data_IF_768929736827
#
_entry.id   IF_768929736827
#
_cell.length_a   1.000
_cell.length_b   1.000
_cell.length_c   1.000
_cell.angle_alpha   90.00
_cell.angle_beta   90.00
_cell.angle_gamma   90.00
#
_symmetry.space_group_name_H-M   'P 1'
#
loop_
_entity.id
_entity.type
_entity.pdbx_description
1 polymer ?
#
# COMPACT_ATOMS: atom_id res chain seq x y z
N UNK A 1 -30.66 -25.71 41.98
CA UNK A 1 -29.73 -26.25 41.59
C UNK A 1 -30.46 -25.84 39.91
N UNK A 2 -29.92 -24.74 39.05
CA UNK A 2 -30.16 -24.38 37.88
C UNK A 2 -29.55 -25.04 36.86
N UNK A 3 -30.34 -25.31 35.71
CA UNK A 3 -29.57 -26.27 34.97
C UNK A 3 -29.72 -25.15 33.44
N UNK A 4 -28.15 -24.92 33.66
CA UNK A 4 -27.81 -24.09 32.32
C UNK A 4 -28.03 -25.02 31.00
N UNK A 5 -28.67 -24.54 30.13
CA UNK A 5 -28.72 -25.29 28.37
C UNK A 5 -27.81 -24.54 27.98
N UNK A 6 -26.62 -25.07 26.95
CA UNK A 6 -25.91 -24.53 26.62
C UNK A 6 -26.37 -24.73 24.76
N UNK A 7 -26.72 -23.88 24.06
CA UNK A 7 -26.87 -23.69 22.80
C UNK A 7 -26.14 -23.83 21.67
N UNK A 8 -25.63 -24.72 21.23
CA UNK A 8 -24.67 -25.07 20.07
C UNK A 8 -24.81 -24.35 19.44
N UNK A 9 -23.32 -23.67 18.87
CA UNK A 9 -23.21 -22.69 17.51
C UNK A 9 -23.06 -23.91 16.54
N UNK A 10 -23.41 -24.48 15.49
CA UNK A 10 -22.65 -25.08 14.22
C UNK A 10 -22.75 -24.05 13.29
N UNK A 11 -21.25 -24.22 13.27
CA UNK A 11 -20.71 -23.58 11.96
C UNK A 11 -20.53 -24.69 10.85
N UNK A 12 -21.40 -24.82 9.68
CA UNK A 12 -20.63 -25.81 9.08
C UNK A 12 -21.57 -24.98 7.41
N UNK A 13 -20.22 -25.18 6.41
CA UNK A 13 -20.70 -24.56 4.61
C UNK A 13 -20.92 -23.66 4.45
N UNK A 14 -20.20 -22.70 4.02
CA UNK A 14 -20.44 -21.77 2.98
C UNK A 14 -18.90 -21.30 2.29
N UNK A 15 -18.12 -22.08 1.84
CA UNK A 15 -16.86 -21.17 1.39
C UNK A 15 -16.25 -22.51 -0.06
N UNK A 16 -17.59 -22.62 -1.03
CA UNK A 16 -17.11 -23.17 -2.19
C UNK A 16 -17.84 -22.97 -3.47
N UNK A 17 -17.18 -21.17 -4.10
CA UNK A 17 -17.69 -21.42 -5.14
C UNK A 17 -16.62 -20.49 -5.74
N UNK A 18 -15.98 -21.85 -6.87
CA UNK A 18 -14.60 -21.04 -7.34
C UNK A 18 -15.70 -20.25 -8.68
N UNK A 19 -15.20 -18.74 -9.22
CA UNK A 19 -15.47 -17.88 -9.99
C UNK A 19 -14.32 -18.51 -11.47
N UNK A 20 -15.37 -18.79 -12.28
CA UNK A 20 -14.74 -19.60 -13.34
C UNK A 20 -15.12 -17.65 -14.54
N UNK A 21 -13.75 -17.51 -14.47
CA UNK A 21 -14.12 -15.98 -15.56
C UNK A 21 -13.95 -15.95 -17.41
N UNK A 22 -15.02 -16.09 -17.16
CA UNK A 22 -14.86 -16.08 -19.11
C UNK A 22 -16.19 -15.24 -19.26
N UNK A 23 -15.87 -13.50 -19.11
CA UNK A 23 -16.16 -12.84 -20.23
C UNK A 23 -15.28 -12.17 -20.98
N UNK A 24 -15.60 -12.27 -22.31
CA UNK A 24 -15.13 -11.78 -23.46
C UNK A 24 -15.02 -10.26 -23.50
N UNK A 25 -14.43 -9.77 -23.07
CA UNK A 25 -14.53 -8.48 -23.97
C UNK A 25 -14.26 -8.16 -25.13
N UNK A 26 -15.41 -7.64 -25.73
CA UNK A 26 -15.50 -7.21 -26.93
C UNK A 26 -14.90 -5.62 -27.41
N UNK A 27 -13.65 -5.55 -27.31
CA UNK A 27 -12.91 -4.20 -27.63
C UNK A 27 -13.26 -3.69 -29.17
N UNK A 28 -13.87 -3.46 -29.89
CA UNK A 28 -14.25 -3.15 -31.11
C UNK A 28 -14.34 -1.65 -31.60
N UNK A 29 -13.70 -0.57 -30.68
CA UNK A 29 -13.24 1.05 -30.83
C UNK A 29 -12.64 1.71 -30.79
N UNK A 30 -11.35 1.26 -30.70
CA UNK A 30 -9.77 1.98 -31.12
C UNK A 30 -9.12 0.99 -31.80
N UNK A 31 -9.79 1.50 -33.18
CA UNK A 31 -8.72 1.77 -34.63
C UNK A 31 -8.44 2.89 -34.88
N UNK A 32 -7.27 3.67 -34.91
CA UNK A 32 -6.64 3.74 -36.07
C UNK A 32 -5.45 5.08 -35.79
N UNK A 33 -3.83 4.49 -35.73
CA UNK A 33 -3.01 5.48 -36.79
C UNK A 33 -1.99 4.88 -35.99
N UNK A 34 -0.90 3.93 -37.23
CA UNK A 34 0.40 3.97 -37.25
C UNK A 34 1.01 2.40 -37.72
N UNK A 35 1.16 2.45 -38.84
CA UNK A 35 1.51 1.37 -40.21
C UNK A 35 3.17 1.29 -39.11
N UNK A 36 3.60 -0.25 -39.33
CA UNK A 36 4.60 -0.47 -40.30
C UNK A 36 5.65 -1.29 -39.37
N UNK A 37 5.81 -2.98 -39.34
CA UNK A 37 6.53 -3.80 -39.50
C UNK A 37 7.49 -4.39 -38.29
N UNK A 38 6.70 -6.08 -38.16
CA UNK A 38 7.42 -6.99 -37.23
C UNK A 38 6.18 -7.34 -36.33
N UNK A 39 5.65 -8.30 -36.86
CA UNK A 39 4.54 -8.77 -36.03
C UNK A 39 5.20 -10.10 -34.91
N UNK A 40 5.17 -8.91 -33.42
CA UNK A 40 5.78 -9.45 -32.53
C UNK A 40 4.05 -8.91 -31.51
N UNK A 41 3.89 -10.06 -30.75
CA UNK A 41 2.34 -9.84 -30.20
C UNK A 41 1.95 -9.09 -29.38
N UNK A 42 2.31 -7.37 -30.08
CA UNK A 42 2.14 -6.29 -28.99
C UNK A 42 0.74 -5.97 -28.51
N UNK A 43 -0.77 -6.97 -28.66
CA UNK A 43 -1.77 -6.64 -28.44
C UNK A 43 -1.80 -7.31 -27.05
N UNK A 44 -1.29 -9.03 -27.26
CA UNK A 44 -1.42 -9.28 -26.68
C UNK A 44 -1.19 -9.08 -25.40
N UNK A 45 0.74 -8.53 -25.39
CA UNK A 45 0.97 -8.10 -23.71
C UNK A 45 0.61 -6.51 -23.72
N UNK A 46 0.00 -5.78 -24.12
CA UNK A 46 -0.86 -4.69 -23.52
C UNK A 46 -2.30 -4.52 -22.73
N UNK A 47 -2.53 -6.00 -23.64
CA UNK A 47 -3.87 -6.78 -22.70
C UNK A 47 -3.84 -7.11 -21.46
N UNK A 48 -2.55 -7.82 -21.11
CA UNK A 48 -2.26 -8.52 -20.09
C UNK A 48 -1.62 -7.43 -18.89
N UNK A 49 -0.93 -6.39 -19.15
CA UNK A 49 -0.87 -5.03 -18.47
C UNK A 49 -2.07 -4.71 -17.91
N UNK A 50 -2.99 -4.20 -19.01
CA UNK A 50 -4.18 -3.63 -19.11
C UNK A 50 -5.19 -4.27 -17.85
N UNK A 51 -5.24 -5.68 -17.47
CA UNK A 51 -5.69 -7.13 -16.57
C UNK A 51 -4.94 -6.56 -15.11
N UNK A 52 -3.27 -6.68 -15.30
CA UNK A 52 -2.93 -6.29 -14.44
C UNK A 52 -3.04 -5.06 -13.63
N UNK A 53 -3.28 -4.21 -14.50
CA UNK A 53 -3.49 -2.81 -13.60
C UNK A 53 -5.06 -2.82 -13.24
N UNK A 54 -6.32 -3.27 -13.56
CA UNK A 54 -7.21 -3.67 -13.45
C UNK A 54 -7.42 -4.43 -11.94
N UNK A 55 -6.78 -5.39 -11.75
CA UNK A 55 -6.55 -6.28 -10.68
C UNK A 55 -5.91 -5.50 -9.55
N UNK A 56 -5.01 -4.97 -9.73
CA UNK A 56 -4.43 -4.19 -8.99
C UNK A 56 -5.03 -3.07 -8.09
N UNK A 57 -6.01 -2.29 -9.06
CA UNK A 57 -6.50 -1.59 -8.54
C UNK A 57 -8.05 -1.68 -7.44
N UNK A 58 -8.33 -2.73 -7.77
CA UNK A 58 -9.27 -3.82 -7.15
C UNK A 58 -8.83 -4.25 -6.09
N UNK A 59 -7.78 -4.65 -5.99
CA UNK A 59 -7.41 -5.46 -4.60
C UNK A 59 -6.49 -4.05 -3.86
N UNK A 60 -6.28 -3.05 -4.16
CA UNK A 60 -6.22 -2.04 -3.57
C UNK A 60 -7.04 -1.23 -2.66
N UNK A 61 -8.36 -1.73 -3.50
CA UNK A 61 -9.74 -0.95 -3.48
C UNK A 61 -10.26 -2.16 -2.24
N UNK A 62 -10.39 -3.37 -2.45
CA UNK A 62 -10.89 -3.66 -1.69
C UNK A 62 -10.50 -3.81 0.20
N UNK A 63 -9.11 -3.52 0.14
CA UNK A 63 -7.89 -4.11 1.41
C UNK A 63 -8.28 -2.94 2.17
N UNK A 64 -8.58 -1.37 1.12
CA UNK A 64 -8.04 -0.52 2.05
C UNK A 64 -9.35 0.41 1.55
N UNK A 65 -10.59 0.24 1.37
CA UNK A 65 -11.85 1.25 0.86
C UNK A 65 -12.86 0.65 1.89
N UNK A 66 -14.48 0.92 2.21
CA UNK A 66 -14.97 0.40 2.92
C UNK A 66 -15.64 -0.81 1.79
N UNK A 67 -16.82 -1.81 2.19
CA UNK A 67 -17.23 -2.77 1.13
C UNK A 67 -18.51 -2.39 0.33
N UNK A 68 -18.78 -1.08 0.48
CA UNK A 68 -19.24 0.28 -0.13
C UNK A 68 -18.94 0.39 -1.61
N UNK A 69 -17.39 0.58 -1.67
CA UNK A 69 -16.81 0.47 -3.08
C UNK A 69 -15.74 -1.48 -3.39
N UNK A 70 -16.66 -2.16 -2.66
CA UNK A 70 -15.50 -3.41 -3.31
C UNK A 70 -16.57 -3.38 -4.73
N UNK A 71 -15.45 -4.14 -5.22
CA UNK A 71 -15.72 -4.74 -7.25
C UNK A 71 -16.95 -5.33 -7.02
N UNK A 72 -17.82 -6.22 -6.07
CA UNK A 72 -19.01 -7.04 -6.01
C UNK A 72 -20.57 -5.97 -5.74
N UNK A 73 -19.82 -5.74 -4.69
CA UNK A 73 -21.25 -4.41 -4.75
C UNK A 73 -20.88 -3.20 -5.78
N UNK A 74 -20.38 -2.80 -6.49
CA UNK A 74 -20.54 -1.99 -7.73
C UNK A 74 -21.13 -2.89 -8.84
N UNK A 75 -20.61 -3.62 -8.81
CA UNK A 75 -21.03 -4.28 -9.98
C UNK A 75 -22.50 -4.83 -10.26
N UNK A 76 -22.94 -5.14 -8.21
CA UNK A 76 -23.99 -5.48 -8.39
C UNK A 76 -24.76 -4.02 -8.48
N UNK A 77 -24.63 -3.35 -7.99
CA UNK A 77 -25.28 -2.02 -8.21
C UNK A 77 -25.76 -1.85 -9.77
N UNK A 78 -24.61 -2.18 -11.01
CA UNK A 78 -24.98 -2.06 -12.61
C UNK A 78 -24.04 -1.15 -12.83
N UNK A 79 -23.11 -0.88 -12.25
CA UNK A 79 -21.96 0.20 -12.92
C UNK A 79 -21.08 -0.80 -13.71
N UNK A 80 -20.14 -0.21 -14.89
CA UNK A 80 -19.85 -1.24 -15.64
C UNK A 80 -18.41 -1.77 -15.02
N UNK A 81 -17.20 -2.37 -15.23
CA UNK A 81 -15.91 -2.47 -15.42
C UNK A 81 -14.89 -1.27 -14.84
N UNK A 82 -15.46 -0.55 -15.60
CA UNK A 82 -14.87 0.54 -16.31
C UNK A 82 -14.86 1.93 -15.04
N UNK A 83 -15.95 1.64 -15.07
CA UNK A 83 -16.83 2.90 -14.22
C UNK A 83 -16.34 2.17 -12.45
N UNK A 84 -16.62 1.16 -12.50
CA UNK A 84 -16.09 0.48 -11.20
C UNK A 84 -14.47 0.73 -10.60
N UNK A 85 -13.72 0.67 -11.64
CA UNK A 85 -12.36 0.75 -11.59
C UNK A 85 -12.03 2.65 -11.42
N UNK A 86 -12.69 3.79 -11.99
CA UNK A 86 -12.77 4.77 -11.83
C UNK A 86 -12.89 5.44 -10.59
N UNK A 87 -14.31 5.14 -10.32
CA UNK A 87 -14.71 5.61 -8.80
C UNK A 87 -13.96 4.87 -7.81
N UNK A 88 -13.62 3.78 -7.67
CA UNK A 88 -12.14 3.09 -7.09
C UNK A 88 -11.03 3.86 -6.71
N UNK A 89 -10.61 3.97 -7.93
CA UNK A 89 -9.13 5.39 -8.21
C UNK A 89 -9.40 6.53 -7.64
N UNK A 90 -10.76 7.06 -7.75
CA UNK A 90 -10.72 8.29 -7.48
C UNK A 90 -11.25 8.13 -5.99
N UNK A 91 -11.92 7.56 -5.15
CA UNK A 91 -11.89 7.18 -3.81
C UNK A 91 -10.87 6.92 -2.78
N UNK A 92 -9.97 6.03 -3.48
CA UNK A 92 -8.50 5.44 -3.16
C UNK A 92 -7.58 7.03 -2.97
N UNK A 93 -7.78 7.79 -4.04
CA UNK A 93 -7.12 8.91 -4.34
C UNK A 93 -7.57 9.85 -3.26
N UNK A 94 -8.57 10.22 -2.43
CA UNK A 94 -9.75 10.89 -1.51
C UNK A 94 -9.23 10.58 -0.34
N UNK A 95 -9.00 9.54 0.13
CA UNK A 95 -8.53 9.01 1.09
C UNK A 95 -7.14 8.98 1.41
N UNK A 96 -6.54 8.64 0.49
CA UNK A 96 -4.65 8.67 0.97
C UNK A 96 -3.87 9.73 0.44
N UNK A 97 -4.33 10.39 -0.21
CA UNK A 97 -3.41 12.29 -0.52
C UNK A 97 -4.43 13.13 -0.16
N UNK A 98 -3.20 13.84 0.51
CA UNK A 98 -3.65 14.92 1.07
C UNK A 98 -3.85 16.22 -0.11
N UNK A 99 -4.88 16.79 0.11
CA UNK A 99 -5.70 17.54 -1.09
C UNK A 99 -4.47 18.62 -1.45
N UNK A 100 -3.65 19.33 -1.03
CA UNK A 100 -2.06 20.07 -1.14
C UNK A 100 -1.36 19.10 -2.61
N UNK A 101 -0.99 17.76 -1.86
CA UNK A 101 -0.88 16.76 -2.72
C UNK A 101 -1.20 17.01 -3.95
N UNK A 102 -2.28 16.80 -4.24
CA UNK A 102 -3.54 16.54 -5.12
C UNK A 102 -3.48 18.23 -6.27
N UNK A 103 -4.11 19.36 -5.87
CA UNK A 103 -3.24 20.22 -6.29
C UNK A 103 -2.79 20.97 -7.19
N UNK A 104 -0.68 20.17 -6.05
CA UNK A 104 0.06 20.18 -6.80
C UNK A 104 0.85 19.63 -7.83
N UNK A 105 0.06 18.41 -8.27
CA UNK A 105 -0.21 17.30 -9.54
C UNK A 105 -1.15 17.55 -10.34
N UNK A 106 -2.09 18.15 -9.92
CA UNK A 106 -3.58 17.96 -10.68
C UNK A 106 -3.63 19.63 -11.02
N UNK A 107 -3.45 20.39 -10.00
CA UNK A 107 -4.20 21.73 -10.80
C UNK A 107 -4.78 21.72 -10.32
N UNK A 108 -6.40 21.34 -9.68
CA UNK A 108 -7.51 21.13 -9.47
C UNK A 108 -7.25 20.11 -8.80
N UNK A 109 -8.53 20.32 -7.92
CA UNK A 109 -8.83 19.50 -6.63
C UNK A 109 -9.90 18.46 -7.48
N UNK A 110 -10.92 18.75 -7.86
CA UNK A 110 -11.97 17.76 -8.99
C UNK A 110 -11.33 16.41 -9.71
N UNK A 111 -11.30 15.45 -8.78
CA UNK A 111 -10.18 13.82 -9.22
C UNK A 111 -11.18 13.58 -10.37
N UNK A 112 -12.72 13.29 -10.25
CA UNK A 112 -13.43 12.70 -11.35
C UNK A 112 -13.13 13.13 -12.98
N UNK A 113 -12.53 15.03 -12.88
CA UNK A 113 -12.51 15.13 -14.09
C UNK A 113 -11.05 15.41 -15.01
N UNK A 114 -10.15 14.55 -14.19
CA UNK A 114 -8.73 14.33 -14.24
C UNK A 114 -8.57 13.60 -15.13
N UNK A 115 -7.50 13.85 -16.56
CA UNK A 115 -6.99 13.04 -17.48
C UNK A 115 -6.29 11.94 -16.27
N UNK A 116 -6.41 10.37 -17.50
CA UNK A 116 -6.09 9.08 -16.66
C UNK A 116 -4.69 9.41 -16.47
N UNK A 117 -3.76 9.66 -16.87
CA UNK A 117 -2.70 9.87 -16.65
C UNK A 117 -1.93 10.96 -15.50
N UNK A 118 -2.97 11.73 -15.05
CA UNK A 118 -2.55 12.32 -13.61
C UNK A 118 -3.41 11.37 -12.62
N UNK A 119 -4.34 10.53 -13.08
CA UNK A 119 -5.28 9.41 -11.72
C UNK A 119 -4.09 8.67 -11.28
N UNK A 120 -2.97 8.69 -13.07
CA UNK A 120 -2.29 7.06 -12.40
C UNK A 120 -1.14 7.63 -11.83
N UNK A 121 -0.90 8.88 -11.68
CA UNK A 121 0.16 9.16 -10.88
C UNK A 121 -0.12 9.42 -9.35
N UNK A 122 -1.67 9.85 -9.47
CA UNK A 122 -1.62 10.48 -7.82
C UNK A 122 -2.24 9.12 -7.50
N UNK A 123 -2.63 7.60 -7.62
CA UNK A 123 -3.13 6.61 -7.26
C UNK A 123 -1.77 5.76 -6.98
N UNK A 124 -0.16 6.15 -8.02
CA UNK A 124 1.19 5.71 -7.36
C UNK A 124 1.53 6.44 -5.99
N UNK A 125 0.80 7.52 -5.50
CA UNK A 125 1.41 8.63 -4.82
C UNK A 125 0.39 8.04 -3.34
N UNK A 126 -0.74 7.55 -3.83
CA UNK A 126 -1.59 7.42 -2.97
C UNK A 126 -1.20 5.68 -2.45
N UNK A 127 -0.82 5.11 -2.99
CA UNK A 127 -0.29 3.56 -2.60
C UNK A 127 1.01 3.45 -1.94
N UNK A 128 1.80 4.37 -2.26
CA UNK A 128 3.21 4.97 -1.01
C UNK A 128 2.81 5.40 -0.29
N UNK A 129 1.45 6.32 0.24
CA UNK A 129 1.07 7.33 1.41
C UNK A 129 0.47 5.66 2.17
N UNK A 130 -0.32 4.90 1.79
CA UNK A 130 -0.58 3.55 2.06
C UNK A 130 0.42 2.62 2.65
N UNK A 131 1.72 2.16 1.76
CA UNK A 131 2.70 2.07 2.39
C UNK A 131 3.12 2.50 3.78
N UNK A 132 3.72 3.66 3.46
CA UNK A 132 4.02 4.49 4.57
C UNK A 132 3.66 4.63 6.17
N UNK A 133 1.55 4.81 5.69
CA UNK A 133 0.79 4.78 6.69
C UNK A 133 0.91 3.02 7.54
N UNK A 134 0.46 1.85 6.83
CA UNK A 134 1.14 0.87 7.18
C UNK A 134 2.72 0.55 7.39
N UNK A 135 3.26 0.93 7.28
CA UNK A 135 4.85 0.85 7.98
C UNK A 135 4.94 1.85 9.36
N UNK A 136 4.00 2.96 9.54
CA UNK A 136 4.14 3.53 10.69
C UNK A 136 4.16 3.09 12.01
N UNK A 137 2.83 1.88 11.94
CA UNK A 137 2.94 1.19 13.33
C UNK A 137 3.70 -0.29 13.17
N UNK A 138 4.86 -0.26 12.27
CA UNK A 138 5.87 -1.03 12.57
C UNK A 138 6.86 -0.59 13.53
N UNK A 139 7.53 -1.55 13.86
CA UNK A 139 8.04 -0.81 15.24
C UNK A 139 10.02 -0.04 15.06
N UNK A 140 10.14 -0.25 13.68
CA UNK A 140 11.63 0.32 12.53
C UNK A 140 10.85 1.40 12.48
N UNK A 141 9.84 1.89 12.13
CA UNK A 141 9.49 3.25 11.80
C UNK A 141 9.96 4.53 13.11
N UNK A 142 9.48 3.58 14.12
CA UNK A 142 10.20 4.84 15.53
C UNK A 142 11.41 4.90 15.78
N UNK A 143 12.41 4.04 14.77
CA UNK A 143 14.05 4.11 15.08
C UNK A 143 14.21 5.60 13.78
N UNK A 144 13.13 6.53 14.06
CA UNK A 144 13.92 8.07 13.68
C UNK A 144 14.90 8.12 14.43
N UNK A 145 16.05 8.14 13.48
CA UNK A 145 17.51 8.71 14.23
C UNK A 145 17.26 10.48 14.67
N UNK A 146 16.79 9.95 15.50
CA UNK A 146 16.94 11.86 16.72
C UNK A 146 18.62 11.32 17.08
N UNK A 147 19.44 12.33 16.11
CA UNK A 147 20.59 12.80 16.03
C UNK A 147 20.88 13.26 17.80
N UNK A 148 20.96 12.34 18.34
CA UNK A 148 20.89 12.58 20.05
C UNK A 148 21.80 13.53 20.09
N UNK A 149 21.96 14.44 21.13
CA UNK A 149 22.35 15.58 20.97
C UNK A 149 23.98 14.77 21.95
N UNK A 150 25.36 15.32 21.43
CA UNK A 150 26.12 14.21 21.82
C UNK A 150 26.85 14.90 22.86
N UNK A 151 26.38 14.83 23.97
CA UNK A 151 26.67 15.27 25.69
C UNK A 151 26.42 13.85 26.05
N UNK A 152 27.48 13.06 26.57
CA UNK A 152 27.79 12.13 27.33
C UNK A 152 27.18 10.71 26.92
N UNK A 153 27.91 9.88 25.97
CA UNK A 153 28.42 8.42 25.38
C UNK A 153 27.95 7.69 26.82
N UNK A 154 26.52 7.46 26.83
CA UNK A 154 26.44 6.50 27.60
C UNK A 154 26.78 5.35 26.62
N UNK A 155 27.66 4.13 27.27
CA UNK A 155 28.40 3.28 26.74
C UNK A 155 28.27 2.55 27.82
N UNK A 156 28.33 0.95 27.75
CA UNK A 156 27.51 -0.37 27.80
C UNK A 156 28.94 -0.56 28.85
N UNK A 157 30.26 -0.42 28.63
CA UNK A 157 31.54 -0.75 28.78
C UNK A 157 32.26 0.58 29.72
N UNK A 158 31.21 1.45 30.24
CA UNK A 158 31.78 2.31 30.92
C UNK A 158 30.56 2.00 31.99
N UNK A 159 31.69 1.32 33.18
CA UNK A 159 31.44 1.33 34.34
C UNK A 159 30.95 2.18 35.59
N UNK A 160 31.02 3.63 35.13
CA UNK A 160 29.94 4.57 35.24
C UNK A 160 29.03 5.36 35.13
N UNK A 161 28.66 4.51 34.10
CA UNK A 161 27.10 4.69 33.66
C UNK A 161 26.25 4.55 34.26
N UNK A 162 25.38 4.73 34.99
CA UNK A 162 23.87 4.10 35.61
C UNK A 162 23.20 3.83 34.83
N UNK A 163 22.27 3.07 34.22
CA UNK A 163 21.01 3.27 33.25
C UNK A 163 20.01 2.99 34.19
N UNK A 164 19.16 4.03 33.93
CA UNK A 164 18.16 4.45 35.08
C UNK A 164 16.98 4.12 34.65
N UNK A 165 17.08 4.16 33.02
CA UNK A 165 15.22 4.22 31.98
C UNK A 165 15.67 3.20 31.02
N UNK A 166 14.73 2.07 30.22
CA UNK A 166 14.90 1.50 29.35
C UNK A 166 15.59 2.27 28.17
N UNK A 167 15.09 3.41 28.12
CA UNK A 167 15.78 4.14 26.86
C UNK A 167 17.20 4.43 27.15
N UNK A 168 17.50 4.20 28.54
CA UNK A 168 19.30 5.01 28.46
C UNK A 168 20.16 3.32 28.21
N UNK A 169 19.31 2.35 28.44
CA UNK A 169 19.79 0.96 28.15
C UNK A 169 19.51 0.80 26.88
N UNK A 170 18.55 1.20 25.69
CA UNK A 170 18.79 1.24 24.65
C UNK A 170 19.89 1.72 23.89
N UNK A 171 19.99 3.14 24.36
CA UNK A 171 21.15 4.11 23.77
C UNK A 171 22.27 3.55 23.75
N UNK A 172 22.50 2.88 25.15
CA UNK A 172 24.02 2.56 25.44
C UNK A 172 24.20 1.13 24.66
N UNK A 173 23.47 0.54 24.66
CA UNK A 173 23.69 -0.82 23.41
C UNK A 173 23.56 -0.30 22.02
N UNK A 174 23.24 0.68 21.55
CA UNK A 174 23.40 1.20 20.08
C UNK A 174 24.93 2.09 20.18
N UNK A 175 25.45 2.77 20.66
CA UNK A 175 26.54 3.95 20.99
C UNK A 175 27.26 2.00 21.19
N UNK A 176 27.68 1.48 21.78
CA UNK A 176 28.05 0.18 21.92
C UNK A 176 28.48 -0.55 20.14
N UNK A 177 27.21 -0.98 19.73
CA UNK A 177 27.16 -1.50 18.54
C UNK A 177 28.02 -0.34 17.21
N UNK A 178 27.76 0.78 17.26
CA UNK A 178 28.37 1.75 16.39
C UNK A 178 29.77 1.60 16.86
N UNK A 179 30.10 1.75 18.50
CA UNK A 179 31.98 1.35 18.71
C UNK A 179 32.23 0.57 18.17
N UNK A 180 31.49 -0.94 18.36
CA UNK A 180 32.24 -2.06 17.74
C UNK A 180 32.45 -2.01 16.37
N UNK A 181 31.72 -1.95 15.42
CA UNK A 181 31.55 -1.66 14.46
C UNK A 181 32.46 -0.62 13.83
N UNK A 182 32.45 0.25 13.66
CA UNK A 182 33.81 1.18 14.22
C UNK A 182 35.05 0.85 14.08
N UNK A 183 35.07 0.28 15.73
CA UNK A 183 36.61 -0.90 15.76
C UNK A 183 37.01 -2.19 14.58
N UNK A 184 35.77 -2.61 14.08
CA UNK A 184 35.47 -3.55 13.16
C UNK A 184 36.56 -3.21 12.02
N UNK A 185 35.67 -2.30 11.01
CA UNK A 185 36.16 -1.71 10.19
C UNK A 185 37.63 -0.99 10.27
N UNK A 186 38.15 -0.21 11.54
CA UNK A 186 39.02 0.20 11.57
C UNK A 186 40.10 -0.05 11.33
N UNK A 187 40.20 -1.59 12.13
CA UNK A 187 41.10 -2.86 12.05
C UNK A 187 42.10 -3.27 10.71
N UNK A 188 41.39 -2.26 9.40
CA UNK A 188 42.21 -2.40 8.05
C UNK A 188 42.84 -0.91 7.86
N UNK A 189 44.06 -0.69 8.09
CA UNK A 189 44.68 0.50 8.08
C UNK A 189 46.35 0.36 8.26
#
# INVERSE_FOLDING_TARGET
MMKSESVGINVSDEFKEGISLNQSLNTSEISNVGQGGGDINVNDTHNDALLARAVWITRLADDNLSLSYSTQELLNGGHSLVEVLDIQTCEIIKKYVDEKQILAVAGNLDILSLNAGIKDMLLRLASVNIDSSKNSNNSYSLMTFNKGNAREVLNLRNMNNTIKDYKDLRQAMLNEWIQIRQDFYAVKS
#
